data_IF_890817313676
#
_entry.id   IF_890817313676
#
_cell.length_a   1.000
_cell.length_b   1.000
_cell.length_c   1.000
_cell.angle_alpha   90.00
_cell.angle_beta   90.00
_cell.angle_gamma   90.00
#
_symmetry.space_group_name_H-M   'P 1'
#
loop_
_entity.id
_entity.type
_entity.pdbx_description
1 polymer ?
#
# COMPACT_ATOMS: atom_id res chain seq x y z
N UNK A 1 -2.07 -2.68 6.48
CA UNK A 1 -3.34 -1.88 6.51
C UNK A 1 -4.69 -1.76 6.13
N UNK A 2 -4.58 -2.83 4.92
CA UNK A 2 -6.42 -3.02 4.55
C UNK A 2 -7.21 -3.74 5.14
N UNK A 3 -6.60 -4.43 6.49
CA UNK A 3 -7.01 -4.92 7.16
C UNK A 3 -7.48 -4.60 8.92
N UNK A 4 -7.17 -2.99 8.86
CA UNK A 4 -7.13 -2.45 9.86
C UNK A 4 -8.63 -2.05 10.46
N UNK A 5 -9.12 -2.73 11.86
CA UNK A 5 -9.76 -2.24 12.43
C UNK A 5 -9.76 -1.72 13.91
N UNK A 6 -10.75 -0.98 14.15
CA UNK A 6 -11.23 -0.58 15.43
C UNK A 6 -11.28 1.10 15.29
N UNK A 7 -11.16 1.90 16.26
CA UNK A 7 -11.63 3.19 16.16
C UNK A 7 -10.51 4.09 15.28
N UNK A 8 -9.49 3.67 14.86
CA UNK A 8 -8.51 4.47 13.94
C UNK A 8 -8.70 3.66 12.55
N UNK A 9 -9.35 3.07 12.19
CA UNK A 9 -9.58 1.82 11.05
C UNK A 9 -10.51 2.98 9.29
N UNK A 10 -10.64 4.11 10.05
CA UNK A 10 -11.02 4.73 8.99
C UNK A 10 -9.92 5.61 8.51
N UNK A 11 -9.38 6.18 9.45
CA UNK A 11 -7.73 6.78 9.22
C UNK A 11 -6.40 5.65 8.53
N UNK A 12 -6.42 4.80 9.06
CA UNK A 12 -5.81 3.83 8.37
C UNK A 12 -6.12 3.26 6.75
N UNK A 13 -7.40 3.22 6.28
CA UNK A 13 -8.12 2.86 5.18
C UNK A 13 -7.62 3.97 4.14
N UNK A 14 -8.31 5.32 4.59
CA UNK A 14 -8.25 6.46 4.18
C UNK A 14 -6.79 6.76 3.45
N UNK A 15 -5.84 6.00 3.58
CA UNK A 15 -4.42 5.88 3.03
C UNK A 15 -3.87 4.86 2.03
N UNK A 16 -5.17 3.63 1.98
CA UNK A 16 -5.06 3.07 0.95
C UNK A 16 -6.34 3.42 -0.36
N UNK A 17 -5.40 4.01 -1.76
CA UNK A 17 -6.33 4.03 -2.54
C UNK A 17 -7.25 3.30 -2.91
N UNK A 18 -8.67 3.27 -3.31
CA UNK A 18 -9.60 2.69 -3.62
C UNK A 18 -9.51 1.42 -3.33
N UNK A 19 -9.48 1.81 -1.42
CA UNK A 19 -9.70 0.83 -0.64
C UNK A 19 -11.04 -0.45 -0.23
N UNK A 20 -12.12 0.36 -0.79
CA UNK A 20 -13.44 -0.02 -1.03
C UNK A 20 -13.17 -0.70 -2.61
N UNK A 21 -12.80 -0.39 -3.62
CA UNK A 21 -12.82 -1.09 -5.50
C UNK A 21 -13.99 0.07 -5.78
N UNK A 22 -14.20 0.59 -5.06
CA UNK A 22 -15.28 2.10 -5.68
C UNK A 22 -14.96 2.17 -7.55
N UNK A 23 -13.73 2.80 -7.50
CA UNK A 23 -13.10 3.04 -8.82
C UNK A 23 -12.99 2.14 -9.58
N UNK A 24 -12.78 1.14 -8.60
CA UNK A 24 -12.14 -0.01 -9.89
C UNK A 24 -14.21 -0.91 -10.34
N UNK A 25 -14.90 -0.98 -9.52
CA UNK A 25 -16.51 -1.34 -9.90
C UNK A 25 -16.84 -0.73 -11.31
N UNK A 26 -16.72 1.05 -10.61
CA UNK A 26 -17.58 1.64 -11.70
C UNK A 26 -16.71 1.94 -13.22
N UNK A 27 -17.82 1.66 -14.72
CA UNK A 27 -16.90 1.39 -15.40
C UNK A 27 -16.80 2.19 -15.83
N UNK A 28 -17.26 3.36 -15.69
CA UNK A 28 -17.09 4.82 -16.23
C UNK A 28 -15.56 5.13 -15.31
N UNK A 29 -15.52 5.50 -14.68
CA UNK A 29 -14.30 6.09 -13.81
C UNK A 29 -12.95 5.00 -14.48
N UNK A 30 -13.15 3.75 -14.36
CA UNK A 30 -12.55 2.86 -14.52
C UNK A 30 -11.87 3.29 -16.19
N UNK A 31 -12.50 3.70 -17.09
CA UNK A 31 -12.53 3.76 -17.92
C UNK A 31 -11.64 5.08 -18.16
N UNK A 32 -12.34 5.87 -17.85
CA UNK A 32 -11.23 7.27 -17.89
C UNK A 32 -10.27 7.34 -17.17
N UNK A 33 -9.74 6.51 -16.27
CA UNK A 33 -8.13 6.20 -15.42
C UNK A 33 -7.40 5.52 -16.56
N UNK A 34 -7.75 4.37 -17.14
CA UNK A 34 -7.03 3.94 -18.64
C UNK A 34 -6.74 4.81 -19.78
N UNK A 35 -7.86 5.56 -19.98
CA UNK A 35 -7.30 6.61 -21.23
C UNK A 35 -6.74 7.62 -20.78
N UNK A 36 -6.79 7.53 -19.36
CA UNK A 36 -5.75 9.13 -18.47
C UNK A 36 -3.91 8.30 -18.64
N UNK A 37 -4.50 7.07 -18.18
CA UNK A 37 -3.40 6.43 -18.49
C UNK A 37 -2.33 6.20 -19.57
N UNK A 38 -3.44 5.82 -21.04
CA UNK A 38 -2.85 5.81 -22.23
C UNK A 38 -2.22 7.02 -22.52
N UNK A 39 -2.88 8.73 -22.24
CA UNK A 39 -2.43 9.72 -22.20
C UNK A 39 -1.11 9.79 -21.66
N UNK A 40 -0.83 9.67 -20.62
CA UNK A 40 0.47 9.76 -19.94
C UNK A 40 1.59 8.54 -20.57
N UNK A 41 1.43 8.11 -21.12
CA UNK A 41 1.93 6.90 -21.79
C UNK A 41 2.19 7.40 -23.15
N UNK A 42 1.23 8.19 -24.03
CA UNK A 42 1.63 8.81 -25.05
C UNK A 42 2.82 9.91 -24.86
N UNK A 43 2.83 10.91 -23.88
CA UNK A 43 4.02 12.25 -23.13
C UNK A 43 4.65 11.39 -22.77
N UNK A 44 4.70 10.41 -22.03
CA UNK A 44 6.33 9.93 -21.72
C UNK A 44 6.97 9.43 -21.86
N UNK A 45 6.57 9.02 -23.17
CA UNK A 45 7.45 8.09 -23.95
C UNK A 45 8.12 9.19 -25.43
N UNK A 46 6.73 9.74 -25.43
CA UNK A 46 6.85 11.19 -26.73
C UNK A 46 6.60 9.34 -28.29
N UNK A 47 5.51 9.08 -27.97
CA UNK A 47 5.18 8.35 -28.98
C UNK A 47 4.61 8.80 -29.90
N UNK A 48 5.02 8.39 -31.59
CA UNK A 48 4.43 8.74 -32.39
C UNK A 48 3.48 8.50 -33.14
N UNK A 49 2.83 9.14 -34.24
CA UNK A 49 1.33 8.89 -34.41
C UNK A 49 0.91 7.40 -34.74
N UNK A 50 1.35 6.62 -35.57
CA UNK A 50 1.11 4.98 -35.46
C UNK A 50 1.02 4.48 -33.88
N UNK A 51 2.42 4.33 -33.15
CA UNK A 51 2.12 4.10 -31.53
C UNK A 51 1.23 4.51 -30.99
N UNK A 52 0.38 6.31 -30.74
CA UNK A 52 -1.02 6.24 -30.18
C UNK A 52 -2.44 6.11 -30.90
N UNK A 53 -2.20 5.63 -32.62
CA UNK A 53 -3.19 4.84 -32.73
C UNK A 53 -3.14 3.30 -31.97
N UNK A 54 -1.86 2.67 -31.88
CA UNK A 54 -2.51 1.09 -31.28
C UNK A 54 -2.57 1.56 -29.57
N UNK A 55 -2.10 2.35 -29.11
CA UNK A 55 -2.92 2.29 -27.52
C UNK A 55 -3.70 2.93 -27.76
N UNK A 56 -4.29 3.80 -28.79
CA UNK A 56 -5.96 4.19 -28.53
C UNK A 56 -6.70 2.67 -29.41
N UNK A 57 -6.15 1.67 -29.79
CA UNK A 57 -7.09 0.32 -30.64
C UNK A 57 -6.71 -0.80 -29.09
N UNK A 58 -5.66 -0.30 -28.42
CA UNK A 58 -5.28 -1.64 -27.31
C UNK A 58 -6.50 -1.02 -26.08
N UNK A 59 -6.98 0.36 -25.71
CA UNK A 59 -7.73 0.99 -24.92
C UNK A 59 -9.26 0.44 -25.06
N UNK A 60 -9.56 0.47 -26.56
CA UNK A 60 -11.02 0.24 -26.98
C UNK A 60 -11.07 -0.96 -27.02
N UNK A 61 -10.40 -1.77 -27.42
CA UNK A 61 -10.63 -3.59 -27.08
C UNK A 61 -10.64 -3.53 -25.65
N UNK A 62 -9.56 -2.88 -24.67
CA UNK A 62 -9.88 -3.58 -23.35
C UNK A 62 -11.03 -2.54 -22.49
N UNK A 63 -11.58 -1.55 -23.09
CA UNK A 63 -12.87 -0.85 -22.71
C UNK A 63 -14.09 -1.93 -23.07
N UNK A 64 -13.94 -2.38 -24.43
CA UNK A 64 -15.02 -3.53 -25.13
C UNK A 64 -15.29 -4.80 -23.56
N UNK A 65 -13.52 -5.49 -23.73
CA UNK A 65 -13.73 -6.97 -22.98
C UNK A 65 -14.58 -6.24 -21.44
N UNK A 66 -13.46 -5.04 -20.67
CA UNK A 66 -14.31 -4.60 -19.46
C UNK A 66 -15.89 -4.36 -19.42
N UNK A 67 -16.53 -3.80 -20.54
CA UNK A 67 -17.58 -3.32 -20.49
C UNK A 67 -18.91 -5.05 -20.73
N UNK A 68 -18.06 -5.73 -20.73
CA UNK A 68 -19.03 -6.91 -21.17
C UNK A 68 -18.55 -7.66 -19.88
N UNK A 69 -17.25 -7.68 -19.13
CA UNK A 69 -17.59 -8.13 -17.85
C UNK A 69 -18.43 -7.41 -16.66
N UNK A 70 -18.47 -6.38 -17.36
CA UNK A 70 -19.38 -5.25 -15.95
C UNK A 70 -20.65 -5.20 -16.49
N UNK A 71 -21.44 -5.75 -17.45
CA UNK A 71 -22.62 -6.40 -17.58
C UNK A 71 -23.01 -7.61 -17.45
N UNK A 72 -21.84 -8.49 -17.13
CA UNK A 72 -21.87 -9.97 -16.89
C UNK A 72 -22.35 -9.69 -15.00
N UNK A 73 -21.06 -8.70 -14.52
CA UNK A 73 -21.33 -8.67 -12.92
C UNK A 73 -22.23 -7.30 -12.46
N UNK A 74 -22.73 -7.21 -13.10
CA UNK A 74 -23.47 -5.88 -13.03
C UNK A 74 -24.89 -6.47 -11.51
N UNK A 75 -25.33 -7.46 -11.82
CA UNK A 75 -26.02 -7.31 -10.27
C UNK A 75 -25.81 -7.38 -9.13
N UNK A 76 -24.31 -8.55 -9.16
CA UNK A 76 -23.89 -8.16 -7.94
C UNK A 76 -23.19 -6.72 -7.28
N UNK A 77 -22.45 -5.93 -8.72
CA UNK A 77 -22.09 -5.06 -8.43
C UNK A 77 -22.76 -3.80 -7.79
N UNK A 78 -23.86 -3.65 -8.62
CA UNK A 78 -25.72 -3.08 -7.67
C UNK A 78 -25.76 -3.51 -6.32
N UNK A 79 -25.21 -4.78 -5.99
CA UNK A 79 -25.55 -5.46 -4.85
C UNK A 79 -24.17 -5.09 -3.65
N UNK A 80 -23.15 -4.92 -4.24
CA UNK A 80 -22.15 -4.44 -3.79
C UNK A 80 -22.20 -2.83 -3.05
N UNK A 81 -22.52 -2.18 -4.24
CA UNK A 81 -22.99 -0.58 -4.67
C UNK A 81 -24.29 -0.46 -3.16
N UNK A 82 -25.47 -0.88 -2.92
CA UNK A 82 -26.26 -0.69 -1.88
C UNK A 82 -25.91 -1.29 -0.70
N UNK A 83 -24.67 -2.12 -0.33
CA UNK A 83 -24.30 -2.80 0.77
C UNK A 83 -23.40 -1.35 1.46
N UNK A 84 -22.65 -0.76 0.21
CA UNK A 84 -22.09 1.07 1.03
C UNK A 84 -23.49 1.23 1.56
N UNK A 85 -23.99 1.62 0.76
CA UNK A 85 -25.58 2.24 1.25
C UNK A 85 -25.67 1.97 2.42
N UNK A 86 -26.28 1.10 3.12
CA UNK A 86 -26.52 0.20 3.93
C UNK A 86 -25.23 0.65 5.26
N UNK A 87 -24.31 -0.12 4.86
CA UNK A 87 -23.48 0.18 6.09
C UNK A 87 -22.68 1.41 6.60
N UNK A 88 -23.04 2.65 5.76
CA UNK A 88 -23.06 4.23 5.83
C UNK A 88 -24.49 4.18 6.37
N UNK A 89 -25.57 4.07 6.69
CA UNK A 89 -26.65 4.20 7.47
C UNK A 89 -27.18 3.25 8.80
N UNK A 90 -26.19 2.02 8.76
CA UNK A 90 -26.05 1.38 9.81
C UNK A 90 -24.63 2.20 11.14
N UNK A 91 -23.72 2.78 10.02
CA UNK A 91 -22.58 3.51 10.75
C UNK A 91 -23.16 5.07 11.58
N UNK A 92 -23.91 5.09 10.92
CA UNK A 92 -25.18 6.78 11.22
C UNK A 92 -25.75 6.73 12.81
N UNK A 93 -26.38 5.31 13.17
CA UNK A 93 -27.30 4.77 14.07
C UNK A 93 -26.37 4.34 15.58
N UNK A 94 -26.34 5.43 16.42
CA UNK A 94 -25.70 5.44 17.56
C UNK A 94 -25.75 4.38 18.39
N UNK A 95 -27.46 3.80 17.88
CA UNK A 95 -27.73 2.82 19.25
C UNK A 95 -26.49 1.84 18.99
N UNK A 96 -25.97 1.27 17.31
CA UNK A 96 -25.93 0.06 17.26
C UNK A 96 -24.43 -0.04 17.40
N UNK A 97 -23.42 1.08 18.08
CA UNK A 97 -22.26 1.32 18.15
C UNK A 97 -22.31 0.45 19.70
N UNK A 98 -23.00 0.82 20.36
CA UNK A 98 -23.03 0.25 22.25
C UNK A 98 -23.54 -1.08 22.61
N UNK A 99 -24.08 -1.75 21.72
CA UNK A 99 -24.15 -3.21 21.75
C UNK A 99 -23.38 -3.98 20.73
N UNK A 100 -23.06 -5.10 21.14
CA UNK A 100 -21.96 -5.38 21.05
C UNK A 100 -22.48 -6.89 19.77
N UNK A 101 -23.92 -7.41 20.01
CA UNK A 101 -24.42 -8.13 18.95
C UNK A 101 -24.85 -7.61 17.84
N UNK A 102 -25.26 -6.11 17.66
CA UNK A 102 -25.61 -5.47 16.49
C UNK A 102 -24.67 -4.85 16.22
N UNK A 103 -22.93 -5.28 17.11
CA UNK A 103 -21.27 -4.69 16.30
C UNK A 103 -21.28 -6.02 15.14
N UNK A 104 -21.46 -7.01 15.82
CA UNK A 104 -21.10 -8.32 15.12
C UNK A 104 -22.01 -8.51 13.58
N UNK A 105 -23.62 -8.24 13.81
CA UNK A 105 -24.36 -8.32 12.59
C UNK A 105 -23.77 -7.36 11.99
N UNK A 106 -23.41 -6.05 12.35
CA UNK A 106 -22.58 -5.17 11.34
C UNK A 106 -21.47 -5.81 10.47
N UNK A 107 -20.64 -6.56 11.10
CA UNK A 107 -18.99 -7.21 10.38
C UNK A 107 -19.51 -8.01 9.59
N UNK A 108 -20.67 -9.06 10.31
CA UNK A 108 -20.95 -10.07 9.39
C UNK A 108 -21.27 -9.59 8.18
N UNK A 109 -22.29 -8.59 8.00
CA UNK A 109 -23.04 -7.59 7.27
C UNK A 109 -21.46 -7.34 6.13
N UNK A 110 -20.76 -6.60 6.92
CA UNK A 110 -19.81 -5.96 5.77
C UNK A 110 -18.77 -7.07 5.23
N UNK A 111 -18.08 -8.32 6.02
CA UNK A 111 -17.45 -9.49 5.50
C UNK A 111 -18.80 -10.22 3.99
N UNK A 112 -19.77 -10.40 4.25
CA UNK A 112 -20.94 -11.04 3.52
C UNK A 112 -20.58 -9.76 1.73
N UNK A 113 -20.42 -8.57 1.96
CA UNK A 113 -20.64 -8.04 1.06
C UNK A 113 -19.06 -7.50 0.70
N UNK A 114 -18.07 -7.79 1.11
CA UNK A 114 -16.55 -7.87 0.82
C UNK A 114 -16.27 -8.93 0.20
N UNK A 115 -17.24 -10.28 0.47
CA UNK A 115 -17.50 -11.60 -0.19
C UNK A 115 -17.46 -11.69 -1.82
N UNK A 116 -18.95 -10.52 -1.97
CA UNK A 116 -19.28 -10.15 -3.08
C UNK A 116 -18.62 -9.91 -3.80
N UNK A 117 -17.80 -8.66 -3.31
CA UNK A 117 -16.95 -7.84 -4.32
C UNK A 117 -15.69 -8.21 -4.87
N UNK A 118 -14.98 -9.07 -3.87
CA UNK A 118 -14.10 -9.88 -3.73
C UNK A 118 -13.45 -10.96 -5.42
N UNK A 119 -14.66 -11.31 -6.13
CA UNK A 119 -14.32 -11.85 -7.01
C UNK A 119 -14.60 -11.04 -8.08
N UNK A 120 -15.28 -9.65 -8.45
CA UNK A 120 -15.51 -8.73 -8.96
C UNK A 120 -13.99 -8.15 -9.28
N UNK A 121 -13.52 -7.69 -8.25
CA UNK A 121 -11.85 -6.62 -7.99
C UNK A 121 -10.70 -8.04 -8.43
N UNK A 122 -11.27 -9.03 -8.34
CA UNK A 122 -10.47 -10.32 -8.39
C UNK A 122 -10.34 -10.34 -10.42
N UNK A 123 -10.86 -10.38 -10.90
CA UNK A 123 -11.25 -10.49 -12.13
C UNK A 123 -10.67 -9.31 -13.19
N UNK A 124 -11.17 -8.00 -12.44
CA UNK A 124 -10.55 -6.72 -12.67
C UNK A 124 -9.43 -6.51 -12.22
N UNK A 125 -8.68 -6.92 -11.09
CA UNK A 125 -7.45 -6.48 -11.04
C UNK A 125 -6.49 -7.75 -11.84
N UNK A 126 -7.10 -8.90 -12.74
CA UNK A 126 -6.14 -9.82 -13.60
C UNK A 126 -5.70 -9.19 -14.82
N UNK A 127 -6.67 -8.50 -14.88
CA UNK A 127 -6.62 -7.90 -16.70
C UNK A 127 -5.70 -6.43 -16.86
N UNK A 128 -5.45 -6.26 -15.60
CA UNK A 128 -4.47 -4.88 -15.58
C UNK A 128 -3.19 -4.46 -15.49
N UNK A 129 -2.69 -5.93 -15.16
CA UNK A 129 -1.48 -6.18 -15.34
C UNK A 129 -1.20 -5.98 -17.28
N UNK A 130 -1.93 -7.45 -17.72
CA UNK A 130 -1.99 -7.25 -19.07
C UNK A 130 -1.74 -5.95 -19.78
N UNK A 131 -2.81 -4.94 -19.34
CA UNK A 131 -2.83 -3.76 -20.11
C UNK A 131 -1.85 -2.85 -20.21
N UNK A 132 -1.23 -2.55 -18.81
CA UNK A 132 -0.41 -1.91 -18.37
C UNK A 132 1.08 -2.47 -19.41
N UNK A 133 1.07 -3.79 -19.11
CA UNK A 133 2.48 -4.01 -19.60
C UNK A 133 2.04 -4.16 -21.41
N UNK A 134 1.03 -4.37 -21.75
CA UNK A 134 0.53 -4.15 -23.53
C UNK A 134 1.14 -2.63 -23.84
N UNK A 135 0.95 -1.71 -23.33
CA UNK A 135 1.21 -0.02 -23.46
C UNK A 135 2.07 0.12 -23.50
N UNK A 136 3.06 -0.03 -21.66
CA UNK A 136 4.31 -0.03 -21.87
C UNK A 136 5.47 -0.72 -23.20
N UNK A 137 4.29 -1.96 -23.50
CA UNK A 137 5.83 -2.41 -24.90
C UNK A 137 5.46 -1.91 -25.80
N UNK A 138 4.72 -1.05 -26.25
CA UNK A 138 4.93 0.09 -27.60
C UNK A 138 5.94 0.49 -27.73
N UNK A 139 6.13 1.40 -26.80
CA UNK A 139 7.37 2.07 -26.40
C UNK A 139 9.09 1.29 -27.01
N UNK A 140 9.30 2.03 -28.10
CA UNK A 140 10.75 1.55 -28.38
C UNK A 140 11.58 1.60 -27.32
N UNK A 141 12.97 0.89 -26.90
CA UNK A 141 13.93 0.72 -25.97
C UNK A 141 14.55 1.74 -25.50
N UNK A 142 14.70 2.84 -26.81
CA UNK A 142 15.53 4.14 -26.94
C UNK A 142 13.94 4.82 -26.29
N UNK A 143 12.59 4.92 -26.51
CA UNK A 143 11.88 6.10 -26.17
C UNK A 143 11.68 5.41 -24.54
N UNK A 144 11.62 4.38 -24.04
CA UNK A 144 11.62 3.59 -23.04
C UNK A 144 13.09 3.45 -22.27
N UNK A 145 14.02 4.95 -22.74
CA UNK A 145 15.64 4.50 -21.88
C UNK A 145 14.81 5.29 -20.51
N UNK A 146 15.09 4.96 -19.24
CA UNK A 146 15.39 5.67 -18.40
C UNK A 146 15.94 7.36 -18.02
N UNK A 147 17.42 6.66 -19.18
CA UNK A 147 18.70 7.94 -19.37
C UNK A 147 19.02 8.21 -21.04
N UNK A 148 18.16 9.31 -21.62
CA UNK A 148 17.66 8.91 -23.34
C UNK A 148 19.30 9.53 -23.30
N UNK A 149 20.32 10.23 -22.64
CA UNK A 149 21.36 10.43 -22.90
C UNK A 149 22.53 9.51 -23.21
N UNK A 150 22.59 8.45 -22.40
CA UNK A 150 23.34 7.67 -22.62
C UNK A 150 22.72 6.00 -23.63
N UNK A 151 23.17 4.89 -23.89
CA UNK A 151 22.71 3.61 -24.83
C UNK A 151 21.76 3.37 -23.54
N UNK A 152 21.34 2.44 -23.83
CA UNK A 152 20.04 1.70 -23.02
C UNK A 152 21.02 0.83 -22.06
N UNK A 153 20.75 0.60 -20.88
CA UNK A 153 21.99 0.02 -19.58
C UNK A 153 21.28 -1.44 -19.97
N UNK A 154 21.77 -2.34 -20.06
CA UNK A 154 21.87 -3.68 -20.38
C UNK A 154 21.93 -4.68 -18.55
N UNK A 155 20.43 -5.15 -18.66
CA UNK A 155 20.29 -6.26 -17.36
C UNK A 155 21.53 -7.57 -17.57
N UNK A 156 21.42 -8.42 -16.20
CA UNK A 156 22.25 -9.32 -15.97
C UNK A 156 22.35 -10.25 -17.07
N UNK A 157 21.12 -10.58 -18.09
CA UNK A 157 20.94 -11.51 -19.26
C UNK A 157 20.75 -10.51 -20.50
N UNK A 158 21.15 -9.46 -20.54
CA UNK A 158 21.52 -8.99 -21.78
C UNK A 158 20.61 -7.91 -22.49
N UNK A 159 19.23 -7.79 -21.66
CA UNK A 159 18.14 -7.07 -21.85
C UNK A 159 18.16 -5.71 -21.73
N UNK A 160 17.72 -4.48 -22.84
CA UNK A 160 17.65 -3.26 -22.08
C UNK A 160 17.11 -3.11 -21.56
N UNK A 161 17.57 -1.94 -20.13
CA UNK A 161 16.77 -1.81 -18.75
C UNK A 161 15.75 -0.64 -19.14
N UNK A 162 14.62 -0.66 -19.44
CA UNK A 162 13.54 -0.16 -19.93
C UNK A 162 12.71 0.66 -18.49
N UNK A 163 12.49 1.75 -18.97
CA UNK A 163 11.28 2.88 -18.07
C UNK A 163 10.41 2.28 -18.31
N UNK A 164 9.55 2.31 -17.18
CA UNK A 164 7.70 1.43 -17.14
C UNK A 164 7.28 2.76 -16.50
N UNK A 165 5.88 3.20 -17.43
CA UNK A 165 4.94 3.86 -16.67
C UNK A 165 4.27 3.11 -15.75
N UNK A 166 3.91 3.85 -14.32
CA UNK A 166 3.19 2.96 -13.35
C UNK A 166 1.68 3.37 -13.78
N UNK A 167 0.82 2.33 -13.55
CA UNK A 167 -0.48 2.87 -13.41
C UNK A 167 -1.00 3.13 -11.93
N UNK A 168 -1.70 4.21 -12.14
CA UNK A 168 -1.95 4.95 -10.56
C UNK A 168 -3.53 5.40 -10.86
N UNK A 169 -4.42 4.90 -9.85
CA UNK A 169 -5.57 5.00 -8.97
C UNK A 169 -5.62 6.91 -8.85
N UNK A 170 -7.13 7.14 -9.20
CA UNK A 170 -6.88 8.26 -8.75
C UNK A 170 -7.04 8.90 -6.90
N UNK A 171 -6.40 9.57 -6.21
CA UNK A 171 -6.36 9.78 -5.34
C UNK A 171 -5.10 8.78 -4.44
N UNK A 172 -4.58 8.61 -5.29
CA UNK A 172 -2.83 7.50 -4.69
C UNK A 172 -2.12 8.43 -4.52
N UNK A 173 -2.11 8.61 -2.97
CA UNK A 173 -0.54 9.65 -2.53
C UNK A 173 0.79 9.01 -3.06
N UNK A 174 1.73 9.84 -2.62
CA UNK A 174 2.76 9.42 -3.15
C UNK A 174 3.69 8.11 -2.55
N UNK A 175 2.97 8.19 -1.41
CA UNK A 175 3.43 6.80 -1.09
C UNK A 175 2.34 5.93 -0.81
N UNK A 176 2.40 4.51 -1.99
CA UNK A 176 1.94 3.58 -2.37
C UNK A 176 2.02 2.47 -1.60
N UNK A 177 1.05 1.57 -1.68
CA UNK A 177 0.21 0.39 -0.88
C UNK A 177 1.92 -0.84 -1.24
N UNK A 178 2.12 -0.44 -2.18
CA UNK A 178 3.34 -1.65 -3.30
C UNK A 178 4.84 -0.95 -2.71
N UNK A 179 4.77 0.46 -2.35
CA UNK A 179 6.01 1.20 -1.85
C UNK A 179 6.08 0.53 -0.83
N UNK A 180 5.19 0.57 0.24
CA UNK A 180 4.88 0.33 1.89
C UNK A 180 5.43 -1.35 1.83
N UNK A 181 4.97 -1.68 0.98
CA UNK A 181 5.30 -3.72 1.25
C UNK A 181 6.73 -4.27 1.10
N UNK A 182 7.61 -3.03 -0.13
CA UNK A 182 8.37 -3.27 -0.49
C UNK A 182 9.33 -2.71 0.83
N UNK A 183 8.76 -1.47 1.11
CA UNK A 183 9.69 -0.71 2.28
C UNK A 183 9.92 -1.55 3.49
N UNK A 184 8.62 -2.45 4.42
CA UNK A 184 8.81 -3.06 5.39
C UNK A 184 9.44 -4.42 6.12
N UNK A 185 9.84 -5.06 4.71
CA UNK A 185 10.88 -6.05 5.09
C UNK A 185 12.65 -5.48 5.00
N UNK A 186 13.10 -4.61 4.30
CA UNK A 186 14.15 -3.92 4.73
C UNK A 186 14.46 -3.19 5.74
N UNK A 187 13.05 -2.67 6.23
CA UNK A 187 13.36 -1.48 8.00
C UNK A 187 13.37 -2.77 8.46
N UNK A 188 12.27 -4.02 8.77
CA UNK A 188 12.34 -4.72 10.25
C UNK A 188 13.91 -5.63 10.24
N UNK A 189 14.57 -5.96 8.98
CA UNK A 189 16.16 -6.62 8.77
C UNK A 189 16.90 -5.68 8.89
N UNK A 190 16.79 -3.96 8.80
CA UNK A 190 17.96 -3.07 9.09
C UNK A 190 17.80 -3.13 10.97
N UNK A 191 16.54 -2.71 11.08
CA UNK A 191 16.29 -2.20 12.70
C UNK A 191 16.74 -3.41 13.65
N UNK A 192 16.66 -4.69 12.81
CA UNK A 192 16.91 -6.24 13.76
C UNK A 192 18.50 -6.36 13.68
N UNK A 193 19.17 -6.24 12.84
CA UNK A 193 20.37 -6.19 12.54
C UNK A 193 21.22 -4.99 13.35
N UNK A 194 20.70 -3.96 13.28
CA UNK A 194 21.17 -2.77 14.19
C UNK A 194 21.07 -2.75 16.05
N UNK A 195 19.73 -3.70 16.37
CA UNK A 195 19.42 -4.24 17.69
C UNK A 195 20.27 -5.31 18.30
N UNK A 196 20.59 -6.64 16.96
CA UNK A 196 21.20 -7.58 17.47
C UNK A 196 23.33 -6.94 17.75
N UNK A 197 23.43 -6.03 17.01
CA UNK A 197 24.82 -5.46 16.80
C UNK A 197 24.95 -4.31 17.78
N UNK A 198 23.69 -3.71 18.40
CA UNK A 198 23.99 -2.48 19.80
C UNK A 198 24.35 -1.61 19.08
N UNK A 199 24.31 -1.24 17.72
CA UNK A 199 24.11 0.44 17.28
C UNK A 199 22.78 0.87 17.13
N UNK A 200 23.28 1.98 17.31
CA UNK A 200 22.13 2.85 17.07
C UNK A 200 20.63 2.19 17.96
N UNK A 201 21.31 2.19 18.87
CA UNK A 201 20.45 1.30 19.98
C UNK A 201 19.06 1.79 20.03
N UNK A 202 19.13 2.86 21.04
CA UNK A 202 17.78 3.93 21.08
C UNK A 202 16.93 4.11 20.10
N UNK A 203 17.75 4.52 18.85
CA UNK A 203 17.41 5.19 17.56
C UNK A 203 16.36 4.04 16.95
N UNK A 204 17.27 2.75 16.66
CA UNK A 204 16.79 1.81 16.59
C UNK A 204 15.50 0.94 16.85
N UNK A 205 15.33 1.29 18.65
CA UNK A 205 14.61 0.52 19.40
C UNK A 205 13.23 1.46 19.25
N UNK A 206 13.35 2.68 19.41
CA UNK A 206 12.37 3.99 19.05
C UNK A 206 11.37 3.58 17.63
N UNK A 207 12.69 3.28 16.67
CA UNK A 207 11.83 3.47 15.26
C UNK A 207 10.95 1.74 15.33
N UNK A 208 11.31 0.78 15.88
CA UNK A 208 10.58 -0.44 16.08
C UNK A 208 9.50 -0.51 17.03
N UNK A 209 9.83 0.74 18.02
CA UNK A 209 8.37 0.97 18.84
C UNK A 209 7.22 1.34 18.62
N UNK A 210 7.72 2.61 17.69
CA UNK A 210 6.64 3.66 16.63
C UNK A 210 6.24 2.41 15.66
N UNK A 211 6.99 1.75 15.03
CA UNK A 211 6.52 1.05 14.35
C UNK A 211 5.54 -0.20 14.27
N UNK A 212 5.85 -0.96 15.53
CA UNK A 212 5.03 -1.57 16.06
C UNK A 212 3.54 -0.72 17.22
N UNK A 213 3.73 0.20 17.34
CA UNK A 213 2.99 0.82 18.00
C UNK A 213 1.54 1.24 16.81
N UNK A 214 2.47 1.57 15.60
CA UNK A 214 1.39 1.77 14.36
C UNK A 214 0.42 0.58 14.79
N UNK A 215 0.46 -0.46 14.43
CA UNK A 215 0.49 -2.18 14.10
C UNK A 215 -0.57 -2.45 15.17
N UNK A 216 -0.10 -1.86 16.04
CA UNK A 216 -1.23 -2.08 17.60
C UNK A 216 -2.36 -1.29 17.40
N UNK A 217 -1.99 0.43 16.79
CA UNK A 217 -3.25 0.87 16.60
C UNK A 217 -4.41 0.78 15.87
N UNK A 218 -3.55 0.19 14.64
CA UNK A 218 -4.61 -0.34 13.32
C UNK A 218 -5.29 -1.69 13.68
N UNK A 219 -5.24 -2.42 14.70
CA UNK A 219 -5.63 -3.37 15.38
C UNK A 219 -5.75 -3.20 17.13
N UNK A 220 -6.64 -2.33 17.16
CA UNK A 220 -6.69 -1.45 18.46
C UNK A 220 -7.43 -3.31 19.47
N UNK A 221 -6.13 -3.31 20.79
CA UNK A 221 -6.82 -4.10 21.42
C UNK A 221 -7.84 -4.11 22.21
N UNK A 222 -8.83 -5.29 22.78
CA UNK A 222 -10.18 -5.46 22.63
C UNK A 222 -11.07 -4.94 22.36
N UNK A 223 -10.58 -4.62 20.82
CA UNK A 223 -12.12 -3.90 20.21
C UNK A 223 -12.16 -5.37 19.22
N UNK A 224 -13.91 -5.84 19.15
CA UNK A 224 -14.10 -6.48 18.23
C UNK A 224 -13.90 -6.73 16.84
N UNK A 225 -13.45 -8.31 16.55
CA UNK A 225 -12.89 -8.28 15.00
C UNK A 225 -11.45 -8.39 15.05
N UNK A 226 -11.24 -7.12 15.39
CA UNK A 226 -9.70 -7.05 15.40
C UNK A 226 -8.53 -8.77 15.39
N UNK A 227 -7.13 -8.71 15.03
CA UNK A 227 -6.15 -9.88 15.09
C UNK A 227 -5.93 -9.53 16.83
N UNK A 228 -5.70 -10.50 17.69
CA UNK A 228 -4.48 -10.78 18.55
C UNK A 228 -3.45 -9.73 18.71
N UNK A 229 -2.89 -8.59 18.81
CA UNK A 229 -2.04 -7.67 19.07
C UNK A 229 -1.30 -7.62 20.41
N UNK A 230 -1.27 -9.05 21.02
CA UNK A 230 -0.69 -8.74 22.37
C UNK A 230 0.58 -8.98 22.16
N UNK A 231 1.56 -9.97 21.39
CA UNK A 231 2.65 -10.33 21.22
C UNK A 231 3.19 -8.68 20.80
N UNK A 232 2.78 -7.74 19.85
CA UNK A 232 2.88 -6.59 19.50
C UNK A 232 3.42 -5.33 20.48
N UNK A 233 2.51 -5.92 20.95
CA UNK A 233 2.27 -4.48 21.94
C UNK A 233 3.18 -5.08 23.11
N UNK A 234 3.78 -6.15 23.65
CA UNK A 234 4.61 -6.25 24.53
C UNK A 234 5.73 -6.06 23.75
N UNK A 235 6.19 -6.48 22.71
CA UNK A 235 7.11 -6.07 22.02
C UNK A 235 7.75 -4.91 21.87
N UNK A 236 6.57 -3.60 21.37
CA UNK A 236 6.61 -2.35 21.66
C UNK A 236 6.81 -1.67 22.99
N UNK A 237 7.11 -2.36 23.91
CA UNK A 237 6.68 -2.00 25.30
C UNK A 237 8.24 -2.06 25.35
N UNK A 238 8.66 -3.19 25.30
CA UNK A 238 10.07 -4.17 25.20
C UNK A 238 10.76 -3.00 24.18
N UNK A 239 10.78 -2.57 23.26
CA UNK A 239 11.41 -1.42 22.73
C UNK A 239 11.21 -0.45 23.44
N UNK A 240 10.22 0.57 23.57
CA UNK A 240 10.44 1.35 24.36
C UNK A 240 11.36 1.37 25.39
N UNK A 241 11.50 0.40 26.37
CA UNK A 241 12.32 0.39 27.59
C UNK A 241 13.93 0.04 27.06
N UNK A 242 14.11 -0.52 25.84
CA UNK A 242 15.61 -0.67 25.00
C UNK A 242 15.91 0.96 25.11
N UNK A 243 15.00 1.43 24.15
CA UNK A 243 15.40 2.55 24.05
C UNK A 243 15.51 4.04 24.85
N UNK A 244 14.90 3.70 26.08
CA UNK A 244 15.40 4.44 27.24
C UNK A 244 16.33 3.94 28.20
N UNK A 245 16.28 2.92 28.66
CA UNK A 245 17.06 2.35 29.48
C UNK A 245 18.61 2.67 29.21
N UNK A 246 19.00 3.18 28.32
CA UNK A 246 20.78 3.26 27.61
C UNK A 246 21.22 1.90 27.29
N UNK A 247 20.53 0.73 27.33
CA UNK A 247 20.89 -0.43 27.08
C UNK A 247 21.93 -0.38 25.98
N UNK A 248 22.39 0.33 24.72
CA UNK A 248 23.38 0.64 23.95
C UNK A 248 24.52 1.26 24.88
N UNK A 249 24.56 2.00 25.29
CA UNK A 249 26.10 2.39 26.42
C UNK A 249 26.60 1.29 27.16
N UNK A 250 26.01 0.38 27.47
CA UNK A 250 26.66 -0.82 28.65
C UNK A 250 26.63 -1.90 28.06
N UNK A 251 25.80 -2.65 26.82
CA UNK A 251 25.60 -3.74 26.05
C UNK A 251 25.96 -4.05 24.90
N UNK A 252 26.41 -2.72 24.18
CA UNK A 252 26.01 -2.56 22.41
C UNK A 252 27.29 -1.37 21.99
N UNK A 253 27.56 -2.10 20.84
CA UNK A 253 28.66 -1.31 20.21
C UNK A 253 28.78 -0.03 19.69
N UNK A 254 27.63 1.05 20.68
CA UNK A 254 27.11 2.41 20.97
C UNK A 254 28.23 2.84 21.57
N UNK A 255 28.26 1.91 22.88
CA UNK A 255 29.43 2.16 23.45
C UNK A 255 31.06 3.11 22.94
N UNK A 256 31.49 2.61 21.55
CA UNK A 256 32.52 2.92 21.01
C UNK A 256 32.76 4.11 20.52
N UNK A 257 31.28 4.87 19.38
CA UNK A 257 31.30 6.24 19.17
C UNK A 257 31.02 7.17 21.14
N UNK A 258 30.26 6.49 21.75
CA UNK A 258 29.84 7.47 22.98
C UNK A 258 31.03 7.48 23.81
N UNK A 259 32.33 6.49 23.75
CA UNK A 259 33.60 6.92 24.57
C UNK A 259 34.38 7.57 23.99
N UNK A 260 34.37 7.75 22.74
CA UNK A 260 34.92 8.67 21.83
C UNK A 260 34.49 10.03 21.68
N UNK A 261 33.64 10.26 22.02
CA UNK A 261 32.46 11.84 22.25
C UNK A 261 33.27 12.01 23.65
N UNK A 262 33.07 11.21 24.59
CA UNK A 262 33.12 11.42 26.07
C UNK A 262 34.17 11.66 26.27
N UNK A 263 35.41 11.26 25.65
CA UNK A 263 36.62 11.67 26.14
C UNK A 263 37.34 12.78 25.76
N UNK A 264 36.75 13.45 25.31
CA UNK A 264 37.38 14.90 25.22
C UNK A 264 36.35 16.01 25.89
N UNK A 265 35.63 15.28 26.31
CA UNK A 265 34.97 16.38 27.84
C UNK A 265 35.83 15.98 28.91
N UNK A 266 36.05 17.69 29.14
CA UNK A 266 36.91 17.62 30.46
C UNK A 266 36.01 17.83 31.20
N UNK A 267 36.32 17.13 32.75
CA UNK A 267 35.76 16.88 34.13
C UNK A 267 36.00 18.23 34.54
N UNK A 268 34.94 18.92 34.93
CA UNK A 268 34.89 20.27 35.29
C UNK A 268 35.41 20.11 36.66
N UNK A 269 36.56 20.82 36.97
CA UNK A 269 37.18 20.60 38.62
C UNK A 269 36.30 21.21 39.12
#
# INVERSE_FOLDING_TARGET
LAAAKGPFASHFLSMIPDHDGMIRIDAKRMSDACEAYGEKIKSEFGLNEDQCKEVDAILTEFKTKRKETYDQWKPQIDEYKNGFERLAKLQNDPSRSKVESLRRQQDDIEGKWRALGKPILAEIDSTMPELVQKLNSIATDEQANPKPEKPPAKDAKGNPIRKQVDFKYEGEGPISVKLVDKIIPYFDMSVGILLILGLLTPIASLAAGLFLASVVVSQFPGFPGTSPTYYQAIEMLGCFVLAFADAGRYAGLDFIPWSFWNRKAKVPA
#
